data_IF_200877134437
#
_entry.id   IF_200877134437
#
_cell.length_a   1.000
_cell.length_b   1.000
_cell.length_c   1.000
_cell.angle_alpha   90.00
_cell.angle_beta   90.00
_cell.angle_gamma   90.00
#
_symmetry.space_group_name_H-M   'P 1'
#
loop_
_entity.id
_entity.type
_entity.pdbx_description
1 polymer ?
#
# COMPACT_ATOMS: atom_id res chain seq x y z
N UNK A 1 17.15 8.55 -14.69
CA UNK A 1 16.40 8.31 -13.33
C UNK A 1 15.18 8.78 -13.71
N UNK A 2 14.49 7.62 -13.62
CA UNK A 2 12.95 7.37 -13.08
C UNK A 2 12.87 8.39 -12.00
N UNK A 3 11.97 9.66 -11.94
CA UNK A 3 11.56 10.43 -10.75
C UNK A 3 11.03 9.33 -9.89
N UNK A 4 11.63 9.58 -8.81
CA UNK A 4 10.89 8.21 -7.53
C UNK A 4 9.58 8.70 -7.05
N UNK A 5 8.64 8.20 -7.91
CA UNK A 5 7.11 8.56 -7.45
C UNK A 5 6.97 8.81 -6.08
N UNK A 6 6.82 9.78 -5.45
CA UNK A 6 6.29 10.22 -4.40
C UNK A 6 4.95 10.21 -3.72
N UNK A 7 4.53 9.65 -2.95
CA UNK A 7 3.03 8.82 -2.11
C UNK A 7 2.72 10.54 -1.60
N UNK A 8 1.35 10.27 -2.48
CA UNK A 8 0.48 11.46 -2.40
C UNK A 8 -1.05 10.99 -2.73
N UNK A 9 -2.20 11.74 -2.25
CA UNK A 9 -3.61 11.57 -1.85
C UNK A 9 -4.26 10.85 -3.54
N UNK A 10 -5.17 10.31 -3.58
CA UNK A 10 -5.43 9.97 -5.01
C UNK A 10 -4.56 8.83 -6.30
N UNK A 11 -3.82 8.64 -5.56
CA UNK A 11 -2.91 7.63 -6.27
C UNK A 11 -2.93 6.34 -5.97
N UNK A 12 -3.08 5.76 -7.32
CA UNK A 12 -3.17 4.60 -7.22
C UNK A 12 -1.91 3.43 -7.26
N UNK A 13 -1.93 2.22 -6.61
CA UNK A 13 -0.94 1.83 -5.68
C UNK A 13 -1.42 0.34 -6.06
N UNK A 14 -0.67 -0.73 -5.62
CA UNK A 14 -0.75 -1.98 -5.17
C UNK A 14 -0.33 -2.36 -4.16
N UNK A 15 -1.49 -2.78 -2.98
CA UNK A 15 -1.42 -3.43 -1.38
C UNK A 15 -1.49 -5.23 -2.05
N UNK A 16 -0.44 -5.67 -0.80
CA UNK A 16 -0.12 -6.64 -0.63
C UNK A 16 -1.22 -7.17 0.21
N UNK A 17 -2.10 -7.97 -0.13
CA UNK A 17 -3.41 -8.64 1.05
C UNK A 17 -1.94 -9.64 1.36
N UNK A 18 -2.65 -9.67 3.26
CA UNK A 18 -2.68 -10.75 3.99
C UNK A 18 -3.58 -11.74 3.86
N UNK A 19 -3.21 -13.14 3.83
CA UNK A 19 -3.92 -14.16 3.57
C UNK A 19 -4.43 -14.59 5.11
N UNK A 20 -5.62 -15.34 5.27
CA UNK A 20 -6.19 -15.60 6.07
C UNK A 20 -4.93 -16.17 7.66
N UNK A 21 -5.78 -15.75 8.71
CA UNK A 21 -4.81 -15.97 9.86
C UNK A 21 -4.01 -17.31 10.01
N UNK A 22 -3.02 -17.18 9.99
CA UNK A 22 -2.05 -18.93 9.97
C UNK A 22 -1.41 -19.47 8.73
N UNK A 23 -2.01 -18.65 7.81
CA UNK A 23 -2.04 -19.05 6.05
C UNK A 23 -0.45 -17.92 5.94
N UNK A 24 0.26 -18.82 4.86
CA UNK A 24 1.59 -18.14 4.10
C UNK A 24 0.85 -17.16 3.24
N UNK A 25 1.04 -15.68 3.39
CA UNK A 25 0.54 -14.64 2.59
C UNK A 25 0.78 -15.32 1.15
N UNK A 26 -0.39 -15.23 0.40
CA UNK A 26 -0.46 -15.50 -1.03
C UNK A 26 -0.47 -14.40 -1.24
N UNK A 27 0.72 -13.57 -2.21
CA UNK A 27 1.29 -12.30 -2.39
C UNK A 27 0.38 -12.45 -3.91
N UNK A 28 -1.27 -11.35 -3.22
CA UNK A 28 -2.12 -11.21 -3.65
C UNK A 28 -2.37 -9.93 -4.11
N UNK A 29 -1.48 -8.87 -5.09
CA UNK A 29 -2.09 -7.22 -5.03
C UNK A 29 -3.18 -6.85 -5.37
N UNK A 30 -3.70 -6.40 -4.66
CA UNK A 30 -4.89 -5.39 -4.65
C UNK A 30 -4.76 -3.96 -5.42
N UNK A 31 -5.41 -3.18 -6.00
CA UNK A 31 -5.65 -2.16 -5.99
C UNK A 31 -6.43 -1.18 -5.20
N UNK A 32 -5.10 -0.18 -4.83
CA UNK A 32 -5.79 0.96 -4.02
C UNK A 32 -5.58 2.35 -4.08
N UNK A 33 -6.17 2.84 -3.35
CA UNK A 33 -6.08 4.31 -3.78
C UNK A 33 -5.30 5.03 -2.58
N UNK A 34 -4.72 5.75 -2.33
CA UNK A 34 -3.88 6.69 -1.30
C UNK A 34 -4.83 7.74 -1.04
N UNK A 35 -5.69 7.80 0.19
CA UNK A 35 -6.47 8.38 1.15
C UNK A 35 -5.96 9.60 1.44
N UNK A 36 -4.91 9.46 2.55
CA UNK A 36 -3.87 10.05 3.53
C UNK A 36 -2.67 9.91 3.20
N UNK A 37 -1.57 10.67 3.52
CA UNK A 37 0.09 10.69 3.89
C UNK A 37 0.53 11.65 4.89
N UNK A 38 0.99 10.63 6.06
CA UNK A 38 1.37 10.88 6.98
C UNK A 38 2.80 10.67 7.25
N UNK A 39 3.76 11.30 8.31
CA UNK A 39 4.91 11.03 8.57
C UNK A 39 4.90 10.12 9.73
N UNK A 40 5.17 8.97 9.74
CA UNK A 40 5.78 8.24 10.85
C UNK A 40 5.52 8.51 12.10
N UNK A 41 5.12 8.65 13.13
CA UNK A 41 5.07 8.97 14.64
C UNK A 41 6.59 8.69 15.08
N UNK A 42 7.37 8.02 14.68
CA UNK A 42 8.64 7.49 15.14
C UNK A 42 10.07 7.75 13.87
N UNK A 43 9.67 8.13 12.73
CA UNK A 43 10.45 7.81 12.03
C UNK A 43 9.81 9.48 10.31
N UNK A 44 10.01 10.35 11.02
CA UNK A 44 10.08 11.18 9.72
C UNK A 44 10.73 11.40 8.26
N UNK A 45 11.23 10.49 7.67
CA UNK A 45 11.55 9.70 7.01
C UNK A 45 10.77 8.63 6.59
N UNK A 46 9.84 7.95 6.91
CA UNK A 46 9.04 7.04 6.46
C UNK A 46 7.74 7.55 6.50
N UNK A 47 7.14 7.29 5.49
CA UNK A 47 5.38 8.25 5.51
C UNK A 47 4.78 7.05 5.41
N UNK A 48 3.53 6.51 6.16
CA UNK A 48 2.87 5.85 6.17
C UNK A 48 1.43 6.70 4.86
N UNK A 49 0.86 5.48 4.08
CA UNK A 49 -0.10 6.09 3.28
C UNK A 49 -1.68 5.43 4.50
N UNK A 50 -2.59 6.30 3.78
CA UNK A 50 -3.81 5.66 4.52
C UNK A 50 -4.37 4.89 2.78
N UNK A 51 -5.07 3.88 2.99
CA UNK A 51 -5.50 2.83 1.99
C UNK A 51 -6.63 3.04 1.61
N UNK A 52 -7.40 3.21 0.42
CA UNK A 52 -8.93 2.44 -0.01
C UNK A 52 -8.35 1.47 -0.92
N UNK A 53 -8.63 0.05 0.02
CA UNK A 53 -8.24 -1.11 -0.43
C UNK A 53 -8.98 -1.70 -1.33
N UNK A 54 -9.41 -1.71 -2.75
CA UNK A 54 -10.67 -2.06 -3.64
C UNK A 54 -10.33 -3.70 -4.19
N UNK A 55 -11.81 -4.25 -3.73
CA UNK A 55 -12.21 -5.41 -3.84
C UNK A 55 -13.64 -5.67 -5.16
N UNK A 56 -14.08 -6.42 -5.56
CA UNK A 56 -14.98 -6.42 -6.54
C UNK A 56 -16.31 -6.62 -5.63
N UNK A 57 -15.88 -6.82 -4.41
CA UNK A 57 -17.20 -6.91 -3.40
C UNK A 57 -17.62 -5.58 -2.12
N UNK A 58 -16.53 -4.62 -2.25
CA UNK A 58 -16.19 -3.24 -1.78
C UNK A 58 -15.21 -2.76 -1.56
N UNK A 59 -14.84 -1.85 -0.82
CA UNK A 59 -13.73 -1.40 0.16
C UNK A 59 -13.12 -1.63 1.33
N UNK A 60 -11.80 -1.66 1.42
CA UNK A 60 -11.06 -1.78 3.20
C UNK A 60 -10.87 -0.61 3.30
N UNK A 61 -10.51 0.23 3.95
CA UNK A 61 -9.73 1.21 4.36
C UNK A 61 -8.89 0.92 5.89
N UNK A 62 -7.86 1.04 4.92
CA UNK A 62 -6.42 0.68 6.37
C UNK A 62 -5.59 2.28 6.47
N UNK A 63 -5.57 3.00 7.57
CA UNK A 63 -5.11 4.06 7.67
C UNK A 63 -3.50 4.23 8.25
N UNK A 64 -3.20 3.44 7.89
CA UNK A 64 -1.76 2.65 8.36
C UNK A 64 -0.87 1.86 7.30
N UNK A 65 -0.41 2.47 6.60
CA UNK A 65 0.45 1.69 5.21
C UNK A 65 1.30 1.94 5.41
N UNK A 66 2.36 0.67 5.55
CA UNK A 66 4.02 0.91 4.88
C UNK A 66 3.97 0.63 3.89
N UNK A 67 5.06 1.41 3.19
CA UNK A 67 5.68 1.20 1.55
C UNK A 67 6.66 0.71 1.64
N UNK A 68 6.59 -0.23 0.49
CA UNK A 68 7.86 -0.99 0.62
C UNK A 68 7.89 -2.25 -0.42
N UNK A 69 8.98 -1.82 -1.46
CA UNK A 69 9.13 -2.05 -2.71
C UNK A 69 9.28 -3.28 -2.86
N UNK A 70 10.23 -4.18 -1.90
CA UNK A 70 9.77 -5.71 -2.11
C UNK A 70 8.87 -6.51 -2.19
N UNK A 71 7.69 -5.69 -1.87
CA UNK A 71 6.17 -6.49 -1.49
C UNK A 71 5.40 -7.55 -0.35
N UNK A 72 6.42 -7.21 0.67
CA UNK A 72 6.02 -7.79 1.98
C UNK A 72 4.70 -7.70 2.25
N UNK A 73 3.93 -8.98 3.05
CA UNK A 73 2.74 -8.88 3.16
C UNK A 73 2.15 -7.68 3.91
N UNK A 74 0.35 -6.86 3.94
CA UNK A 74 0.66 -6.03 4.50
C UNK A 74 1.11 -4.58 3.97
N UNK A 75 2.25 -4.31 3.50
CA UNK A 75 2.62 -3.02 2.59
C UNK A 75 1.82 -2.66 1.44
N UNK A 76 2.49 -1.67 0.78
CA UNK A 76 1.97 -0.97 -0.57
C UNK A 76 3.43 -1.10 -1.44
N UNK A 77 2.67 -0.86 -2.65
CA UNK A 77 3.91 -0.06 -3.58
C UNK A 77 3.34 0.24 -4.95
N UNK A 78 4.36 0.67 -5.62
CA UNK A 78 4.28 1.47 -6.87
C UNK A 78 3.62 0.27 -7.80
N UNK A 79 2.79 0.00 -8.52
CA UNK A 79 2.30 -0.83 -10.00
C UNK A 79 3.15 -0.35 -10.93
N UNK A 80 3.83 -2.02 -11.34
CA UNK A 80 4.79 -2.15 -12.26
C UNK A 80 4.49 -1.52 -13.74
N UNK A 81 5.76 -0.89 -13.67
CA UNK A 81 5.12 -0.49 -15.25
C UNK A 81 5.28 -1.30 -16.44
N UNK A 82 3.76 -1.22 -17.25
CA UNK A 82 3.71 -2.50 -18.10
C UNK A 82 4.31 -1.80 -19.40
#
# INVERSE_FOLDING_TARGET
MPEEQQPAVGRIVHYVSRGTPGGACTSQCRAAIITTTDAAPNDATSQYAGLAILNPEGAVFNPYVVQDAAASCGTWHWPELV
#
